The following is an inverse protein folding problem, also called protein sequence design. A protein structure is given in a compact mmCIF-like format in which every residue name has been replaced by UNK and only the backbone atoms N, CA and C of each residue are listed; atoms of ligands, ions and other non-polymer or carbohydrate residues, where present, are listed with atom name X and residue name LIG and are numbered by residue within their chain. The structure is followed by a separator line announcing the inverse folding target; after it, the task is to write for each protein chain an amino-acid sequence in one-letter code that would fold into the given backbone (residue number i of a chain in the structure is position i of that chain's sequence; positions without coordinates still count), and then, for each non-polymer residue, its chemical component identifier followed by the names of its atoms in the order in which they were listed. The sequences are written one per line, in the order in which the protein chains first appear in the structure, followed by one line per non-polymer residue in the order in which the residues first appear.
data_IF_204340359983
#
_entry.id   IF_204340359983
#
_cell.length_a   1.000
_cell.length_b   1.000
_cell.length_c   1.000
_cell.angle_alpha   90.00
_cell.angle_beta   90.00
_cell.angle_gamma   90.00
#
_symmetry.space_group_name_H-M   'P 1'
#
loop_
_entity.id
_entity.type
_entity.pdbx_description
1 polymer ?
#
# COMPACT_ATOMS: atom_id res chain seq x y z
N UNK A 1 18.93 14.68 17.68
CA UNK A 1 17.37 13.78 17.90
C UNK A 1 16.76 14.05 16.43
N UNK A 2 16.61 13.80 14.94
CA UNK A 2 16.53 14.29 14.20
C UNK A 2 15.20 13.72 14.10
N UNK A 3 13.90 14.76 14.27
CA UNK A 3 12.47 15.07 13.86
C UNK A 3 12.45 14.56 12.14
N UNK A 4 12.67 13.37 12.30
CA UNK A 4 12.19 12.67 10.71
C UNK A 4 10.13 13.66 10.97
N UNK A 5 10.15 14.60 10.39
CA UNK A 5 8.75 15.56 9.64
C UNK A 5 8.26 14.05 8.55
N UNK A 6 7.72 13.27 8.99
CA UNK A 6 6.91 12.19 8.00
C UNK A 6 5.59 13.40 7.75
N UNK A 7 5.57 14.35 6.62
CA UNK A 7 4.47 14.61 5.96
C UNK A 7 3.46 14.73 6.46
N UNK A 8 2.93 16.14 6.40
CA UNK A 8 1.39 16.63 6.67
C UNK A 8 0.36 15.24 6.51
N UNK A 9 -0.78 15.35 6.69
CA UNK A 9 -1.61 14.11 6.40
C UNK A 9 -2.24 14.71 4.67
N UNK A 10 -1.87 16.11 4.54
CA UNK A 10 -2.46 16.25 2.90
C UNK A 10 -0.82 15.53 2.00
N UNK A 11 -0.11 15.43 1.90
CA UNK A 11 0.87 15.40 0.77
C UNK A 11 0.41 13.75 1.06
N UNK A 12 0.28 13.15 1.83
CA UNK A 12 0.03 11.60 2.07
C UNK A 12 -1.40 11.15 1.37
N UNK A 13 -2.13 11.84 1.59
CA UNK A 13 -3.69 11.70 0.56
C UNK A 13 -3.61 11.77 -0.68
N UNK A 14 -2.24 12.56 -1.40
CA UNK A 14 -2.28 12.68 -2.84
C UNK A 14 -1.31 11.49 -3.38
N UNK A 15 0.08 11.62 -2.46
CA UNK A 15 0.73 10.49 -2.98
C UNK A 15 0.30 9.24 -2.60
N UNK A 16 -0.07 8.92 -2.41
CA UNK A 16 -0.42 6.89 -1.78
C UNK A 16 -1.48 6.34 -3.35
N UNK A 17 -2.72 7.29 -3.63
CA UNK A 17 -3.06 7.11 -5.08
C UNK A 17 -2.35 7.34 -6.20
N UNK A 18 -1.58 7.61 -6.27
CA UNK A 18 -0.37 8.14 -7.15
C UNK A 18 0.54 7.03 -7.45
N UNK A 19 1.08 6.78 -6.20
CA UNK A 19 2.11 5.41 -6.20
C UNK A 19 0.57 4.34 -6.67
N UNK A 20 -0.02 4.17 -5.65
CA UNK A 20 -0.98 3.14 -6.43
C UNK A 20 -1.32 2.86 -8.44
N UNK A 21 -1.60 4.10 -8.57
CA UNK A 21 -1.56 4.04 -9.76
C UNK A 21 -0.50 3.58 -10.55
N UNK A 22 0.72 4.03 -10.45
CA UNK A 22 1.96 3.64 -10.79
C UNK A 22 2.29 1.89 -10.93
N UNK A 23 2.23 1.96 -9.48
CA UNK A 23 2.60 0.08 -9.38
C UNK A 23 1.25 -0.57 -10.53
N UNK A 24 0.07 0.31 -10.19
CA UNK A 24 -0.81 -0.92 -11.70
C UNK A 24 -0.61 -0.55 -12.80
N UNK A 25 0.51 0.72 -13.21
CA UNK A 25 0.78 0.75 -14.60
C UNK A 25 2.13 -0.47 -15.10
N UNK A 26 2.90 0.09 -13.65
CA UNK A 26 4.10 -1.01 -14.29
C UNK A 26 3.59 -2.69 -13.89
N UNK A 27 3.08 -2.96 -13.36
CA UNK A 27 2.70 -4.52 -13.52
C UNK A 27 2.10 -4.71 -14.67
N UNK A 28 1.18 -3.77 -14.91
CA UNK A 28 0.46 -4.13 -16.33
C UNK A 28 1.61 -4.06 -17.36
N UNK A 29 2.47 -2.91 -17.44
CA UNK A 29 3.70 -2.79 -18.53
C UNK A 29 4.27 -4.03 -18.33
N UNK A 30 4.71 -4.91 -17.35
CA UNK A 30 5.65 -6.10 -17.24
C UNK A 30 4.98 -7.27 -17.91
N UNK A 31 3.33 -7.46 -17.30
CA UNK A 31 2.88 -8.64 -18.23
C UNK A 31 2.07 -8.37 -19.42
N UNK A 32 2.35 -7.49 -19.94
CA UNK A 32 1.04 -7.06 -21.49
C UNK A 32 2.90 -6.86 -22.22
N UNK A 33 3.76 -6.42 -22.35
CA UNK A 33 5.01 -6.15 -22.80
C UNK A 33 6.21 -7.26 -22.92
N UNK A 34 6.04 -7.98 -24.17
CA UNK A 34 6.95 -9.17 -24.48
C UNK A 34 8.46 -8.12 -24.47
N UNK A 35 8.95 -8.33 -23.47
CA UNK A 35 10.44 -8.21 -23.84
C UNK A 35 11.40 -7.37 -24.76
N UNK A 36 10.64 -6.69 -25.62
CA UNK A 36 11.64 -5.99 -26.95
C UNK A 36 11.11 -4.45 -27.01
N UNK A 37 10.82 -3.94 -26.20
CA UNK A 37 10.80 -2.73 -25.90
C UNK A 37 12.35 -1.94 -24.83
N UNK A 38 13.08 -2.45 -24.32
CA UNK A 38 13.69 -2.09 -23.67
C UNK A 38 15.06 -1.77 -24.66
N UNK A 39 15.45 -0.83 -25.02
CA UNK A 39 16.65 -0.56 -26.42
C UNK A 39 17.53 0.28 -25.18
N UNK A 40 18.44 -0.54 -24.49
CA UNK A 40 20.06 0.10 -23.40
C UNK A 40 19.93 1.02 -22.69
N UNK A 41 19.05 2.05 -22.80
CA UNK A 41 18.92 3.03 -21.77
C UNK A 41 18.41 2.69 -20.66
N UNK A 42 17.04 2.41 -21.01
CA UNK A 42 16.15 2.44 -19.69
C UNK A 42 16.49 0.96 -18.82
N UNK A 43 17.55 0.57 -18.90
CA UNK A 43 17.33 -1.05 -17.92
C UNK A 43 17.94 -0.52 -16.43
N UNK A 44 18.62 0.99 -16.53
CA UNK A 44 19.57 1.63 -15.12
C UNK A 44 18.25 2.29 -14.28
N UNK A 45 17.36 2.56 -15.24
CA UNK A 45 16.52 3.48 -13.98
C UNK A 45 15.26 2.04 -14.04
N UNK A 46 14.90 1.16 -14.85
CA UNK A 46 14.06 0.56 -14.59
C UNK A 46 14.19 -0.21 -13.35
N UNK A 47 15.15 -1.10 -12.69
CA UNK A 47 14.94 -2.21 -11.70
C UNK A 47 14.89 -1.21 -10.90
N UNK A 48 15.43 0.11 -10.51
CA UNK A 48 14.99 1.20 -9.31
C UNK A 48 13.73 1.43 -9.16
N UNK A 49 13.31 1.66 -10.39
CA UNK A 49 12.07 2.19 -10.55
C UNK A 49 10.42 1.16 -10.48
N UNK A 50 10.81 0.18 -10.61
CA UNK A 50 10.11 -1.57 -10.73
C UNK A 50 9.75 -2.16 -9.28
N UNK A 51 11.33 -1.29 -8.43
CA UNK A 51 11.14 -1.68 -7.04
C UNK A 51 11.02 -0.92 -6.12
N UNK A 52 11.27 0.50 -6.12
CA UNK A 52 10.58 1.63 -4.87
C UNK A 52 9.79 1.87 -5.44
N UNK A 53 8.86 1.87 -6.49
CA UNK A 53 7.39 2.57 -6.51
C UNK A 53 6.63 1.72 -5.71
N UNK A 54 6.42 0.24 -5.83
CA UNK A 54 5.41 -0.93 -5.15
C UNK A 54 6.22 -0.81 -3.54
N UNK A 55 7.66 -0.33 -3.58
CA UNK A 55 7.86 -0.36 -1.88
C UNK A 55 8.13 1.36 -1.33
N UNK A 56 7.40 2.11 -1.79
CA UNK A 56 7.06 3.19 -1.30
C UNK A 56 5.33 3.35 -0.68
N UNK A 57 4.55 3.02 -1.87
CA UNK A 57 3.27 2.51 -1.73
C UNK A 57 3.33 1.88 -0.41
N UNK A 58 3.95 0.40 -0.19
CA UNK A 58 3.86 -0.35 0.52
C UNK A 58 4.36 0.22 1.84
N UNK A 59 5.23 1.33 1.99
CA UNK A 59 5.59 1.51 3.23
C UNK A 59 4.73 2.64 3.78
N UNK A 60 3.90 3.32 2.70
CA UNK A 60 2.99 4.28 2.66
C UNK A 60 1.69 3.74 3.97
N UNK A 61 1.27 2.51 2.71
CA UNK A 61 -0.11 1.86 3.53
C UNK A 61 0.48 1.41 5.09
N UNK A 62 1.51 0.57 5.50
CA UNK A 62 1.44 0.73 6.36
C UNK A 62 1.84 1.62 7.37
N UNK A 63 2.19 2.39 7.15
CA UNK A 63 2.33 3.91 7.95
C UNK A 63 0.58 4.27 8.24
N UNK A 64 -0.01 3.51 7.60
CA UNK A 64 -1.27 4.49 7.51
C UNK A 64 -2.33 3.03 8.44
N UNK A 65 -1.64 1.75 8.21
CA UNK A 65 -2.56 0.75 9.00
C UNK A 65 -1.93 0.61 10.32
N UNK A 66 -0.50 0.54 10.42
CA UNK A 66 -0.01 1.34 12.05
C UNK A 66 -0.47 2.44 12.75
N UNK A 67 -1.03 3.09 11.35
CA UNK A 67 -1.55 4.74 12.44
C UNK A 67 -2.90 4.51 13.04
N UNK A 68 -3.62 3.16 12.26
CA UNK A 68 -5.19 2.79 12.37
C UNK A 68 -5.21 1.77 13.68
N UNK A 69 -4.01 1.28 13.71
CA UNK A 69 -4.13 0.42 14.73
C UNK A 69 -3.75 0.88 16.22
N UNK A 70 -2.83 1.83 15.87
CA UNK A 70 -2.55 2.79 17.33
C UNK A 70 -3.64 3.53 17.51
N UNK A 71 -4.97 4.11 16.90
CA UNK A 71 -6.14 4.83 17.10
C UNK A 71 -7.09 3.78 17.42
N UNK A 72 -7.10 2.40 17.27
CA UNK A 72 -8.15 1.39 17.89
C UNK A 72 -7.78 1.11 18.62
N UNK A 73 -6.55 0.94 19.04
CA UNK A 73 -5.95 0.32 20.44
C UNK A 73 -6.58 1.55 21.38
N UNK A 74 -6.01 2.78 20.86
CA UNK A 74 -6.54 3.67 22.03
C UNK A 74 -8.30 3.79 22.40
N UNK A 75 -8.76 3.35 21.54
CA UNK A 75 -10.31 3.46 21.81
C UNK A 75 -10.90 2.07 22.50
N UNK A 76 -10.09 0.88 22.27
CA UNK A 76 -10.10 0.11 23.63
C UNK A 76 -9.78 0.09 24.25
N UNK A 77 -8.61 0.82 25.25
CA UNK A 77 -7.73 1.12 26.51
C UNK A 77 -8.72 1.87 27.16
N UNK A 78 -9.44 2.91 25.95
CA UNK A 78 -10.04 3.93 26.83
C UNK A 78 -9.53 5.47 26.90
N UNK A 79 -8.36 5.55 26.43
CA UNK A 79 -7.55 6.38 26.36
C UNK A 79 -8.43 7.63 24.86
N UNK A 80 -9.22 7.91 25.57
CA UNK A 80 -10.51 8.78 24.20
C UNK A 80 -10.14 9.89 23.96
N UNK A 81 -8.31 10.49 23.83
CA UNK A 81 -8.21 11.66 22.93
C UNK A 81 -7.72 11.79 21.82
N UNK A 82 -7.92 10.37 20.63
CA UNK A 82 -7.77 9.66 19.31
C UNK A 82 -9.07 9.05 18.64
N UNK A 83 -10.04 9.40 19.00
CA UNK A 83 -11.13 8.49 18.74
C UNK A 83 -12.04 9.20 17.17
N UNK A 84 -11.71 8.55 15.87
CA UNK A 84 -12.63 8.84 15.08
C UNK A 84 -13.53 7.69 15.03
N UNK A 85 -14.76 8.70 14.31
CA UNK A 85 -16.06 7.55 13.91
C UNK A 85 -16.32 6.76 12.81
N UNK A 86 -16.38 5.21 13.18
CA UNK A 86 -15.94 4.14 12.20
C UNK A 86 -14.55 3.36 12.65
N UNK A 87 -13.98 4.20 13.15
CA UNK A 87 -12.30 3.24 13.60
C UNK A 87 -12.65 1.78 13.88
N UNK A 88 -13.95 1.54 14.74
CA UNK A 88 -14.15 0.33 15.03
C UNK A 88 -15.28 -0.90 14.17
N UNK A 89 -15.79 -0.14 12.73
CA UNK A 89 -15.81 -1.00 12.09
C UNK A 89 -15.12 -2.04 11.82
N UNK A 90 -15.90 -3.11 11.56
CA UNK A 90 -15.19 -4.97 11.52
C UNK A 90 -14.50 -4.71 10.27
N UNK A 91 -15.15 -4.13 9.05
CA UNK A 91 -15.08 -4.23 7.91
C UNK A 91 -13.51 -3.13 7.33
N UNK A 92 -13.31 -1.81 8.26
CA UNK A 92 -12.00 -1.15 8.30
C UNK A 92 -10.82 -1.96 8.88
N UNK A 93 -11.25 -2.52 10.17
CA UNK A 93 -10.65 -3.49 10.70
C UNK A 93 -9.57 -4.66 10.02
N UNK A 94 -10.48 -5.18 8.49
CA UNK A 94 -10.30 -6.47 8.41
C UNK A 94 -9.43 -5.34 7.07
N UNK A 95 -10.29 -4.77 6.48
CA UNK A 95 -9.47 -3.72 5.71
C UNK A 95 -7.39 -3.51 5.81
N UNK A 96 -7.93 -2.70 7.09
CA UNK A 96 -6.44 -2.56 7.67
C UNK A 96 -5.67 -3.70 7.88
N UNK A 97 -6.19 -5.24 8.51
CA UNK A 97 -5.19 -5.86 8.54
C UNK A 97 -4.69 -6.93 6.91
N UNK A 98 -5.62 -7.01 5.95
CA UNK A 98 -5.74 -7.00 4.83
C UNK A 98 -4.33 -6.39 3.85
N UNK A 99 -4.83 -5.16 3.84
CA UNK A 99 -3.61 -4.47 3.39
C UNK A 99 -2.67 -4.18 4.28
N UNK A 100 -2.54 -4.49 5.66
CA UNK A 100 -1.12 -3.89 6.13
C UNK A 100 -0.31 -4.92 6.05
N UNK A 101 -0.79 -6.57 5.76
CA UNK A 101 -0.22 -7.86 6.49
C UNK A 101 0.45 -7.59 4.21
N UNK A 102 -0.32 -7.28 3.22
CA UNK A 102 0.27 -7.70 2.34
C UNK A 102 1.40 -6.52 1.44
N UNK A 103 1.03 -5.18 2.33
CA UNK A 103 2.10 -3.86 2.33
C UNK A 103 3.30 -4.65 2.90
N UNK A 104 3.24 -5.18 4.32
CA UNK A 104 5.00 -5.37 4.75
C UNK A 104 5.23 -6.81 3.68
N UNK A 105 4.52 -7.63 3.15
CA UNK A 105 5.00 -8.78 2.36
C UNK A 105 5.20 -8.36 1.12
N UNK A 106 4.71 -7.28 0.47
CA UNK A 106 5.61 -6.15 -0.83
C UNK A 106 6.23 -5.51 -0.67
N UNK A 107 6.94 -5.21 0.34
CA UNK A 107 7.90 -4.16 1.46
C UNK A 107 8.89 -5.00 1.48
N UNK A 108 8.86 -6.51 2.27
CA UNK A 108 10.09 -7.29 2.53
C UNK A 108 10.69 -7.86 0.55
N UNK A 109 10.27 -8.01 -0.34
CA UNK A 109 10.34 -8.07 -1.64
C UNK A 109 11.05 -7.13 -2.20
N UNK A 110 10.59 -5.64 -2.25
CA UNK A 110 11.17 -4.67 -1.96
C UNK A 110 12.37 -4.46 -1.61
N UNK A 111 13.04 -4.89 -0.37
CA UNK A 111 14.04 -4.86 0.02
C UNK A 111 15.15 -5.89 0.04
N UNK A 112 14.54 -7.32 0.03
CA UNK A 112 14.96 -8.05 -0.37
C UNK A 112 15.98 -7.95 -1.41
N UNK A 113 14.58 -7.52 -3.15
CA UNK A 113 15.47 -6.98 -3.90
C UNK A 113 16.23 -6.18 -4.15
N UNK A 114 16.47 -5.10 -3.49
CA UNK A 114 17.69 -3.75 -3.73
C UNK A 114 18.54 -4.72 -2.87
N UNK A 115 18.55 -5.79 -1.78
CA UNK A 115 19.18 -6.42 -0.67
C UNK A 115 20.30 -7.03 -2.28
N UNK A 116 19.69 -7.59 -2.46
CA UNK A 116 20.08 -8.91 -3.86
C UNK A 116 20.80 -8.23 -4.65
N UNK A 117 20.55 -7.36 -5.43
CA UNK A 117 21.08 -6.12 -6.64
C UNK A 117 22.10 -5.65 -6.20
N UNK A 118 21.82 -4.87 -5.05
CA UNK A 118 23.18 -3.72 -4.73
C UNK A 118 23.58 -4.42 -3.79
N UNK A 119 23.65 -5.49 -2.48
CA UNK A 119 24.67 -5.72 -1.89
C UNK A 119 25.48 -6.89 -2.02
N UNK A 120 24.46 -7.86 -2.59
CA UNK A 120 25.00 -9.59 -2.88
C UNK A 120 25.90 -9.33 -4.04
N UNK A 121 27.36 -10.21 -3.52
CA UNK A 121 28.46 -10.73 -4.61
C UNK A 121 27.63 -11.78 -5.99
N UNK A 122 26.76 -12.60 -4.73
CA UNK A 122 26.43 -13.29 -6.02
C UNK A 122 25.04 -13.30 -6.91
N UNK A 123 25.64 -13.24 -7.96
CA UNK A 123 24.68 -13.24 -9.15
C UNK A 123 23.36 -14.45 -9.20
N UNK A 124 22.45 -13.67 -7.88
CA UNK A 124 21.32 -14.89 -8.07
C UNK A 124 20.30 -13.88 -8.60
N UNK A 125 18.98 -14.73 -9.05
CA UNK A 125 18.05 -14.50 -9.94
C UNK A 125 17.05 -13.16 -8.71
N UNK A 126 17.18 -12.48 -9.70
CA UNK A 126 15.97 -10.89 -9.24
C UNK A 126 14.96 -11.47 -8.48
N UNK A 127 14.67 -11.53 -7.08
CA UNK A 127 13.51 -11.61 -6.93
C UNK A 127 12.49 -10.53 -6.92
N UNK A 128 12.81 -9.13 -7.92
CA UNK A 128 12.01 -8.12 -8.08
C UNK A 128 10.72 -7.69 -8.61
N UNK A 129 10.54 -9.16 -9.53
CA UNK A 129 9.15 -9.22 -10.09
C UNK A 129 7.87 -9.82 -9.09
N UNK A 130 8.32 -9.99 -7.83
CA UNK A 130 7.43 -10.52 -6.99
C UNK A 130 7.10 -8.87 -6.41
N UNK A 131 8.05 -8.02 -5.89
CA UNK A 131 7.33 -6.70 -5.42
C UNK A 131 7.01 -6.06 -6.08
N UNK A 132 6.76 -6.40 -7.62
CA UNK A 132 6.35 -5.68 -8.43
C UNK A 132 4.81 -6.16 -8.80
N UNK A 133 4.99 -7.58 -9.09
CA UNK A 133 2.84 -8.28 -8.94
C UNK A 133 2.21 -7.99 -7.81
N UNK A 134 2.78 -8.16 -6.54
CA UNK A 134 2.38 -7.95 -4.68
C UNK A 134 2.35 -6.45 -5.33
N UNK A 135 3.08 -5.26 -5.21
CA UNK A 135 2.82 -3.91 -5.01
C UNK A 135 1.38 -3.87 -6.33
N UNK A 136 1.85 -4.06 -7.49
CA UNK A 136 0.54 -3.87 -8.44
C UNK A 136 -0.81 -3.95 -7.57
N UNK A 137 -0.80 -5.57 -7.22
CA UNK A 137 -2.33 -6.09 -6.63
C UNK A 137 -2.77 -4.99 -4.96
N UNK A 138 -1.34 -4.38 -4.28
CA UNK A 138 -1.61 -3.83 -3.39
C UNK A 138 -2.20 -2.26 -3.95
N UNK A 139 -1.69 -1.88 -5.15
CA UNK A 139 -2.15 -0.87 -5.30
C UNK A 139 -3.69 -1.25 -5.89
N UNK A 140 -4.22 -1.96 -6.30
CA UNK A 140 -5.43 -2.12 -6.83
C UNK A 140 -6.39 -2.19 -5.73
N UNK A 141 -5.60 -2.24 -4.47
CA UNK A 141 -6.79 -2.79 -3.59
C UNK A 141 -7.12 -1.69 -2.41
N UNK A 142 -5.78 -0.60 -2.70
CA UNK A 142 -5.39 0.96 -2.10
C UNK A 142 -7.03 1.56 -2.96
N UNK A 143 -6.71 1.76 -4.52
CA UNK A 143 -7.51 2.30 -4.74
C UNK A 143 -9.29 1.86 -4.99
N UNK A 144 -9.52 0.47 -5.02
CA UNK A 144 -10.98 0.16 -4.42
C UNK A 144 -11.10 0.24 -2.96
N UNK A 145 -10.28 0.44 -2.18
CA UNK A 145 -10.27 0.60 -0.74
C UNK A 145 -10.97 2.27 -0.93
N UNK A 146 -10.24 3.36 -1.53
CA UNK A 146 -10.50 4.35 -1.46
C UNK A 146 -11.98 4.69 -2.27
N UNK A 147 -12.02 3.99 -3.08
CA UNK A 147 -13.70 4.06 -3.63
C UNK A 147 -14.53 3.57 -2.81
N UNK A 148 -14.58 2.58 -1.96
CA UNK A 148 -15.23 2.06 -1.45
C UNK A 148 -15.88 2.66 -0.20
N UNK A 149 -14.75 3.30 0.43
CA UNK A 149 -15.00 4.19 1.49
C UNK A 149 -15.39 5.47 1.24
N UNK A 150 -15.25 6.29 -0.25
CA UNK A 150 -16.05 7.33 -0.79
C UNK A 150 -17.58 7.15 -1.06
N UNK A 151 -18.01 5.78 -1.41
CA UNK A 151 -19.11 5.61 -1.62
C UNK A 151 -20.04 5.09 -0.30
N UNK A 152 -19.38 4.64 0.74
CA UNK A 152 -19.95 4.14 2.33
C UNK A 152 -19.27 4.51 3.14
N UNK A 153 -19.28 5.74 3.62
CA UNK A 153 -18.73 6.68 4.10
C UNK A 153 -18.87 5.84 6.08
N UNK A 154 -20.07 5.47 6.02
CA UNK A 154 -20.50 4.31 7.38
C UNK A 154 -20.88 3.05 7.17
N UNK A 155 -19.79 2.76 6.23
CA UNK A 155 -19.59 0.94 5.67
C UNK A 155 -21.00 0.40 5.14
N UNK A 156 -21.12 -0.43 4.22
CA UNK A 156 -22.32 -1.04 3.88
C UNK A 156 -23.53 -1.49 4.77
N UNK A 157 -22.87 -2.02 5.69
CA UNK A 157 -23.69 -2.70 6.91
C UNK A 157 -24.25 -1.66 7.58
N UNK A 158 -24.40 -0.53 7.82
CA UNK A 158 -25.01 0.77 8.19
C UNK A 158 -25.99 1.08 7.10
N UNK A 159 -26.00 0.99 5.43
CA UNK A 159 -27.51 0.85 5.04
C UNK A 159 -28.15 -0.30 5.05
N UNK A 160 -27.68 -1.31 5.16
CA UNK A 160 -28.56 -2.76 5.10
C UNK A 160 -29.26 -2.61 6.61
N UNK A 161 -28.99 -2.02 7.65
CA UNK A 161 -29.49 -1.81 9.00
C UNK A 161 -30.51 -1.01 8.74
N UNK A 162 -30.92 0.06 7.79
CA UNK A 162 -31.67 0.98 7.55
C UNK A 162 -32.89 0.66 6.71
N UNK A 163 -32.47 -0.27 5.84
CA UNK A 163 -33.53 -1.24 4.85
C UNK A 163 -34.11 -2.09 5.40
N UNK A 164 -33.86 -2.59 6.75
CA UNK A 164 -34.58 -3.50 7.64
C UNK A 164 -35.28 -3.21 8.58
N UNK A 165 -35.60 -1.88 8.94
CA UNK A 165 -35.83 -1.23 9.64
C UNK A 165 -37.74 -0.62 8.89
N UNK A 166 -37.70 -0.65 7.77
CA UNK A 166 -38.55 -0.73 7.11
C UNK A 166 -39.98 -1.64 6.84
#
# INVERSE_FOLDING_TARGET
MSAFGLNSPVERRVAEPILAVLSILLMAGVVNESVILLDTVHELLWFPVTTLIPGLLAFSVLVGTLAHGIRLSSAVLGSGNRIQSGDTAVTRILASIVLGALAAFTLSWAVASLYIHYLAETGGVSPSIWALLFGGVLGVLVLLRAVFFRLFPEGPLSQLSGLSAE
#
